data_IF_000744224032
#
_entry.id   IF_000744224032
#
_cell.length_a   1.000
_cell.length_b   1.000
_cell.length_c   1.000
_cell.angle_alpha   90.00
_cell.angle_beta   90.00
_cell.angle_gamma   90.00
#
_symmetry.space_group_name_H-M   'P 1'
#
loop_
_entity.id
_entity.type
_entity.pdbx_description
1 polymer ?
#
# COMPACT_ATOMS: atom_id res chain seq x y z
N UNK A 1 21.46 1.67 12.37
CA UNK A 1 20.51 1.65 12.80
C UNK A 1 19.27 0.78 13.58
N UNK A 2 19.10 0.43 14.56
CA UNK A 2 17.96 -0.71 14.41
C UNK A 2 16.49 -0.15 14.40
N UNK A 3 15.86 -0.58 14.04
CA UNK A 3 14.51 -0.39 13.95
C UNK A 3 13.96 -0.82 14.91
N UNK A 4 13.41 0.22 15.34
CA UNK A 4 12.20 0.32 16.78
C UNK A 4 11.27 -0.41 16.55
N UNK A 5 11.09 -1.26 16.46
CA UNK A 5 9.61 -2.33 16.01
C UNK A 5 8.79 -1.49 17.21
N UNK A 6 7.35 -0.96 16.52
CA UNK A 6 6.67 -0.68 17.09
C UNK A 6 6.03 -1.03 17.00
N UNK A 7 4.98 -2.00 18.33
CA UNK A 7 4.09 -3.08 18.60
C UNK A 7 2.70 -2.70 17.78
N UNK A 8 2.50 -3.37 16.46
CA UNK A 8 1.52 -2.98 15.63
C UNK A 8 0.02 -3.94 16.39
N UNK A 9 -0.99 -3.20 16.67
CA UNK A 9 -2.04 -3.58 17.22
C UNK A 9 -3.09 -4.40 16.32
N UNK A 10 -3.39 -5.36 16.18
CA UNK A 10 -3.79 -6.61 15.05
C UNK A 10 -5.11 -7.02 16.04
N UNK A 11 -5.63 -6.66 16.84
CA UNK A 11 -6.57 -6.94 17.15
C UNK A 11 -8.25 -6.78 16.48
N UNK A 12 -7.91 -5.91 15.84
CA UNK A 12 -8.74 -5.28 14.99
C UNK A 12 -8.57 -6.16 13.69
N UNK A 13 -8.15 -7.17 13.98
CA UNK A 13 -8.03 -7.84 12.36
C UNK A 13 -8.37 -9.38 12.58
N UNK A 14 -9.49 -9.64 11.54
CA UNK A 14 -10.52 -10.98 11.78
C UNK A 14 -9.50 -12.37 11.78
N UNK A 15 -9.38 -13.59 12.35
CA UNK A 15 -8.77 -14.78 12.68
C UNK A 15 -8.66 -15.13 11.32
N UNK A 16 -9.19 -14.94 10.29
CA UNK A 16 -9.29 -16.07 8.91
C UNK A 16 -8.54 -14.67 8.16
N UNK A 17 -7.94 -13.47 8.38
CA UNK A 17 -7.28 -12.47 7.36
C UNK A 17 -6.48 -13.16 6.64
N UNK A 18 -5.84 -13.91 6.76
CA UNK A 18 -4.24 -14.63 5.75
C UNK A 18 -5.03 -15.62 4.48
N UNK A 19 -6.27 -15.75 4.75
CA UNK A 19 -6.79 -16.31 3.67
C UNK A 19 -7.49 -15.22 2.96
N UNK A 20 -7.52 -13.96 3.21
CA UNK A 20 -8.03 -13.52 2.37
C UNK A 20 -7.25 -13.08 1.07
N UNK A 21 -8.40 -12.72 -0.39
CA UNK A 21 -8.03 -13.02 -1.28
C UNK A 21 -8.84 -11.95 -2.33
N UNK A 22 -8.41 -11.48 -3.46
CA UNK A 22 -9.19 -10.95 -4.20
C UNK A 22 -10.29 -9.54 -3.78
N UNK A 23 -11.72 -9.50 -3.62
CA UNK A 23 -12.43 -8.93 -3.20
C UNK A 23 -12.59 -8.65 -1.03
N UNK A 24 -12.10 -9.79 -0.60
CA UNK A 24 -12.38 -10.11 0.31
C UNK A 24 -10.81 -8.90 1.15
N UNK A 25 -9.55 -9.34 0.15
CA UNK A 25 -8.73 -8.39 0.41
C UNK A 25 -8.41 -7.30 0.38
N UNK A 26 -9.07 -6.54 -1.08
CA UNK A 26 -9.06 -5.37 -1.14
C UNK A 26 -10.14 -4.10 -0.23
N UNK A 27 -11.06 -4.84 0.00
CA UNK A 27 -12.08 -4.76 1.53
C UNK A 27 -11.47 -3.95 2.73
N UNK A 28 -10.49 -5.27 2.96
CA UNK A 28 -10.12 -5.01 3.76
C UNK A 28 -8.71 -4.23 3.71
N UNK A 29 -8.05 -3.72 2.91
CA UNK A 29 -7.27 -2.69 2.54
C UNK A 29 -7.48 -1.49 2.28
N UNK A 30 -8.67 -1.07 2.03
CA UNK A 30 -9.77 -0.26 2.17
C UNK A 30 -9.92 0.04 3.04
N UNK A 31 -10.81 -0.57 4.12
CA UNK A 31 -10.81 -0.77 5.40
C UNK A 31 -10.11 -0.36 6.22
N UNK A 32 -8.74 -0.47 6.20
CA UNK A 32 -7.39 -0.33 6.98
C UNK A 32 -6.34 0.68 6.71
N UNK A 33 -6.62 0.91 5.54
CA UNK A 33 -5.90 2.08 4.21
C UNK A 33 -6.22 2.95 3.73
N UNK A 34 -7.20 2.60 2.99
CA UNK A 34 -7.93 3.47 2.40
C UNK A 34 -7.74 3.10 0.89
N UNK A 35 -8.60 3.93 0.20
CA UNK A 35 -9.00 3.28 -1.54
C UNK A 35 -8.19 3.47 -2.50
N UNK A 36 -6.86 4.53 -2.22
CA UNK A 36 -5.54 4.69 -2.75
C UNK A 36 -4.69 3.63 -2.91
N UNK A 37 -4.51 3.17 -1.56
CA UNK A 37 -3.92 1.89 -1.17
C UNK A 37 -4.18 0.79 -1.83
N UNK A 38 -5.30 0.35 -2.28
CA UNK A 38 -5.72 -0.54 -2.57
C UNK A 38 -5.86 -0.77 -3.96
N UNK A 39 -6.27 0.38 -4.88
CA UNK A 39 -6.12 0.51 -5.92
C UNK A 39 -4.80 0.39 -6.49
N UNK A 40 -3.28 1.04 -5.55
CA UNK A 40 -2.28 0.51 -5.84
C UNK A 40 -1.76 -0.53 -6.13
N UNK A 41 -2.25 -1.16 -4.96
CA UNK A 41 -2.26 -2.99 -4.81
C UNK A 41 -2.50 -3.89 -5.84
N UNK A 42 -3.99 -3.30 -6.08
CA UNK A 42 -4.86 -3.44 -7.55
C UNK A 42 -3.76 -3.59 -8.86
N UNK A 43 -3.13 -2.45 -9.26
CA UNK A 43 -2.25 -2.39 -10.04
C UNK A 43 -1.16 -2.91 -9.90
N UNK A 44 -0.42 -2.87 -8.47
CA UNK A 44 0.58 -4.35 -8.77
C UNK A 44 0.26 -5.45 -8.73
N UNK A 45 -1.32 -5.88 -9.16
CA UNK A 45 -1.65 -7.37 -9.18
C UNK A 45 -1.54 -7.78 -7.63
N UNK A 46 -1.24 -7.54 -6.85
CA UNK A 46 -1.30 -8.12 -5.51
C UNK A 46 -2.65 -7.75 -5.04
N UNK A 47 -2.87 -9.09 -5.27
CA UNK A 47 -4.94 -9.58 -4.88
C UNK A 47 -4.35 -10.59 -3.10
N UNK A 48 -3.81 -10.91 -2.78
CA UNK A 48 -3.91 -11.54 -1.33
C UNK A 48 -2.95 -10.99 0.28
N UNK A 49 -3.54 -11.14 1.47
CA UNK A 49 -2.50 -11.16 2.08
C UNK A 49 -1.30 -11.67 1.54
N UNK A 50 -1.57 -12.86 1.46
CA UNK A 50 -0.28 -14.03 1.38
C UNK A 50 0.85 -12.98 0.75
N UNK A 51 0.12 -12.87 -0.84
CA UNK A 51 0.98 -11.80 -1.97
C UNK A 51 1.69 -11.01 -1.33
N UNK A 52 1.20 -9.79 -0.76
CA UNK A 52 1.37 -8.60 0.04
C UNK A 52 2.35 -9.09 1.43
N UNK A 53 2.45 -9.83 2.09
CA UNK A 53 3.06 -10.08 2.90
C UNK A 53 4.57 -10.97 2.94
N UNK A 54 4.77 -11.81 1.64
CA UNK A 54 5.60 -12.42 0.57
C UNK A 54 6.68 -11.24 0.01
N UNK A 55 5.72 -9.82 -0.63
CA UNK A 55 6.39 -8.81 -1.13
C UNK A 55 7.54 -8.24 -0.46
N UNK A 56 9.07 -8.76 -0.84
CA UNK A 56 9.93 -7.95 0.07
C UNK A 56 10.25 -6.90 -0.54
N UNK A 57 9.80 -6.14 -1.07
CA UNK A 57 9.86 -4.42 -1.33
C UNK A 57 8.35 -4.09 -0.71
N UNK A 58 8.90 -2.61 -0.55
CA UNK A 58 7.52 -1.99 -0.50
C UNK A 58 6.98 -1.50 -1.40
N UNK A 59 5.24 -1.77 -1.12
CA UNK A 59 4.21 -1.17 -2.10
C UNK A 59 4.52 -0.22 -2.83
N UNK A 60 5.09 0.73 -1.95
CA UNK A 60 5.12 2.62 -2.66
C UNK A 60 6.56 2.51 -3.55
N UNK A 61 7.34 1.85 -3.89
CA UNK A 61 8.49 1.61 -4.43
C UNK A 61 8.06 1.68 -5.75
N UNK A 62 7.25 1.17 -6.50
CA UNK A 62 6.70 1.11 -7.45
C UNK A 62 6.05 2.86 -8.52
N UNK A 63 5.84 3.64 -6.81
CA UNK A 63 6.11 4.71 -7.49
C UNK A 63 7.36 5.69 -8.16
N UNK A 64 8.24 5.03 -8.02
CA UNK A 64 9.49 5.77 -8.31
C UNK A 64 9.70 5.11 -9.90
N UNK A 65 9.65 4.54 -10.23
CA UNK A 65 9.06 4.50 -11.83
C UNK A 65 8.40 4.94 -12.66
N UNK A 66 8.86 5.44 -13.70
CA UNK A 66 8.74 6.43 -14.70
C UNK A 66 7.67 5.60 -15.81
N UNK A 67 6.17 5.40 -15.21
CA UNK A 67 5.52 4.61 -15.82
C UNK A 67 3.69 5.69 -16.13
N UNK A 68 3.69 5.80 -17.26
CA UNK A 68 2.26 6.57 -17.41
C UNK A 68 1.16 5.75 -16.65
N UNK A 69 0.87 4.83 -16.29
CA UNK A 69 -0.13 4.11 -16.11
C UNK A 69 0.22 4.53 -14.16
N UNK A 70 0.88 5.05 -13.72
CA UNK A 70 1.01 5.02 -12.41
C UNK A 70 1.14 6.74 -12.51
N UNK A 71 0.84 7.53 -13.03
CA UNK A 71 0.79 8.77 -13.05
C UNK A 71 -0.35 9.36 -12.47
N UNK A 72 -1.37 8.59 -12.57
CA UNK A 72 -2.95 9.21 -11.83
C UNK A 72 -2.60 8.47 -10.48
N UNK A 73 -1.91 7.74 -10.11
CA UNK A 73 -1.84 7.44 -8.60
C UNK A 73 -1.02 7.98 -7.94
N UNK A 74 0.29 8.52 -8.70
CA UNK A 74 1.34 9.33 -8.19
C UNK A 74 0.55 10.86 -7.96
N UNK A 75 0.13 11.30 -8.71
CA UNK A 75 -0.73 12.68 -8.65
C UNK A 75 -1.22 12.47 -6.62
N UNK A 76 -2.50 11.29 -6.66
CA UNK A 76 -3.16 11.38 -5.72
C UNK A 76 -2.36 11.01 -4.91
N UNK A 77 -1.30 9.95 -4.49
CA UNK A 77 -0.88 9.42 -3.03
C UNK A 77 0.76 10.38 -3.02
N UNK A 78 0.78 11.08 -3.96
CA UNK A 78 2.48 11.92 -3.18
C UNK A 78 2.28 13.72 -3.95
N UNK A 79 2.85 14.07 -2.58
CA UNK A 79 3.26 15.93 -2.70
C UNK A 79 4.46 16.09 -3.66
N UNK A 80 4.14 16.85 -4.64
CA UNK A 80 5.02 17.43 -5.25
C UNK A 80 5.76 18.79 -4.43
N UNK A 81 7.26 18.75 -4.07
CA UNK A 81 7.95 19.75 -3.41
C UNK A 81 8.35 20.64 -4.24
N UNK A 82 8.57 21.90 -3.96
CA UNK A 82 9.09 23.08 -4.88
C UNK A 82 10.32 22.97 -5.57
N UNK A 83 11.28 21.64 -5.06
CA UNK A 83 12.12 21.66 -5.31
C UNK A 83 12.21 20.45 -6.30
N UNK A 84 11.56 20.06 -7.07
CA UNK A 84 10.94 18.52 -7.65
C UNK A 84 11.15 17.38 -7.21
N UNK A 85 11.35 17.32 -5.94
CA UNK A 85 10.92 16.32 -4.93
C UNK A 85 9.95 15.29 -5.05
N UNK A 86 9.09 14.31 -4.96
CA UNK A 86 8.45 13.68 -4.52
C UNK A 86 7.79 13.16 -3.20
N UNK A 87 7.14 13.20 -2.09
CA UNK A 87 7.04 12.63 -1.38
C UNK A 87 5.60 11.80 -1.10
N UNK A 88 5.58 10.56 -0.79
CA UNK A 88 4.50 9.76 -0.43
C UNK A 88 3.92 10.21 0.92
N UNK A 89 2.35 10.26 0.50
CA UNK A 89 1.65 11.00 1.49
C UNK A 89 1.51 9.80 2.82
N UNK A 90 2.30 10.12 3.83
CA UNK A 90 1.44 8.82 4.50
C UNK A 90 -0.11 8.65 4.65
N UNK A 91 -0.19 7.30 5.19
CA UNK A 91 -1.61 7.13 5.13
C UNK A 91 -1.98 7.20 6.51
N UNK A 92 -3.47 8.08 6.34
CA UNK A 92 -4.02 8.49 7.45
C UNK A 92 -4.59 7.59 8.25
#
# INVERSE_FOLDING_TARGET
MPLKTVPVDTSILPEDVLSYSDDKFFDLVRMLAGNDEAELLEVQATHSVQSLLHSATDPFDILELDCPALQPIKQKMSFHLNDGSVFVKPGN
#
